data_IF_519591884857
#
_entry.id   IF_519591884857
#
_cell.length_a   1.000
_cell.length_b   1.000
_cell.length_c   1.000
_cell.angle_alpha   90.00
_cell.angle_beta   90.00
_cell.angle_gamma   90.00
#
_symmetry.space_group_name_H-M   'P 1'
#
loop_
_entity.id
_entity.type
_entity.pdbx_description
1 polymer ?
#
# COMPACT_ATOMS: atom_id res chain seq x y z
N UNK A 1 -8.48 -18.80 20.25
CA UNK A 1 -8.93 -18.16 18.48
C UNK A 1 -8.85 -19.00 17.62
N UNK A 2 -8.90 -19.17 16.25
CA UNK A 2 -8.42 -19.67 15.20
C UNK A 2 -7.97 -18.74 14.39
N UNK A 3 -6.97 -19.21 13.97
CA UNK A 3 -6.20 -18.69 12.66
C UNK A 3 -6.79 -17.60 11.92
N UNK A 4 -5.94 -16.75 11.74
CA UNK A 4 -6.36 -15.69 11.33
C UNK A 4 -6.71 -15.55 9.68
N UNK A 5 -7.97 -15.93 8.83
CA UNK A 5 -8.17 -15.97 7.49
C UNK A 5 -8.07 -14.83 6.71
N UNK A 6 -8.03 -14.48 5.47
CA UNK A 6 -8.09 -13.41 4.97
C UNK A 6 -9.18 -12.51 5.03
N UNK A 7 -10.51 -13.15 5.79
CA UNK A 7 -11.34 -12.14 6.04
C UNK A 7 -11.84 -11.53 7.37
N UNK A 8 -10.95 -12.44 7.98
CA UNK A 8 -11.19 -11.94 9.40
C UNK A 8 -10.57 -10.33 9.46
N UNK A 9 -11.38 -9.91 10.84
CA UNK A 9 -11.26 -8.79 11.06
C UNK A 9 -10.11 -8.34 11.97
N UNK A 10 -8.93 -7.56 11.17
CA UNK A 10 -7.88 -6.54 11.67
C UNK A 10 -8.27 -6.00 12.68
N UNK A 11 -7.67 -6.12 13.74
CA UNK A 11 -7.54 -5.40 15.49
C UNK A 11 -6.32 -4.53 15.78
N UNK A 12 -5.26 -5.14 15.06
CA UNK A 12 -3.86 -4.52 15.00
C UNK A 12 -3.33 -3.77 13.46
N UNK A 13 -2.32 -3.03 13.92
CA UNK A 13 -1.97 -2.60 12.97
C UNK A 13 -1.31 -3.31 11.83
N UNK A 14 -2.03 -3.33 10.58
CA UNK A 14 -1.49 -3.60 9.57
C UNK A 14 -1.20 -2.74 8.04
N UNK A 15 -0.31 -3.54 6.87
CA UNK A 15 -0.01 -3.31 5.65
C UNK A 15 -0.62 -3.97 4.58
N UNK A 16 -1.44 -3.90 3.55
CA UNK A 16 -2.40 -4.68 2.91
C UNK A 16 -2.28 -3.93 1.60
N UNK A 17 -2.06 -5.03 0.63
CA UNK A 17 -1.70 -4.44 -1.00
C UNK A 17 -3.26 -5.14 -1.13
N UNK A 18 -3.84 -4.07 -2.06
CA UNK A 18 -5.28 -4.19 -2.50
C UNK A 18 -5.52 -4.08 -4.25
N UNK A 19 -5.90 -4.97 -5.11
CA UNK A 19 -6.21 -4.83 -6.46
C UNK A 19 -7.77 -4.27 -6.72
N UNK A 20 -7.81 -3.06 -7.19
CA UNK A 20 -9.22 -1.88 -7.22
C UNK A 20 -10.14 -2.53 -8.20
N UNK A 21 -9.97 -4.04 -8.82
CA UNK A 21 -10.25 -4.42 -9.51
C UNK A 21 -10.91 -3.80 -11.29
N UNK A 22 -9.83 -2.42 -11.41
CA UNK A 22 -9.40 -2.11 -13.11
C UNK A 22 -7.91 -2.31 -12.98
N UNK A 23 -7.33 -3.38 -12.88
CA UNK A 23 -5.85 -3.65 -13.27
C UNK A 23 -4.94 -3.00 -12.40
N UNK A 24 -5.50 -2.10 -11.47
CA UNK A 24 -4.35 -1.20 -10.81
C UNK A 24 -3.87 -1.74 -9.01
N UNK A 25 -3.22 -1.76 -8.72
CA UNK A 25 -2.31 -1.91 -7.49
C UNK A 25 -2.39 -0.71 -6.49
N UNK A 26 -2.99 -0.75 -5.35
CA UNK A 26 -2.93 0.49 -4.31
C UNK A 26 -2.04 -0.39 -2.76
N UNK A 27 -1.89 0.68 -2.34
CA UNK A 27 -1.17 -0.07 -0.35
C UNK A 27 -2.18 0.72 0.65
N UNK A 28 -2.74 -0.02 1.10
CA UNK A 28 -3.71 0.63 2.73
C UNK A 28 -2.74 0.37 3.75
N UNK A 29 -3.15 1.20 4.78
CA UNK A 29 -1.89 0.46 6.06
C UNK A 29 -2.88 1.37 7.18
N UNK A 30 -3.00 0.59 7.83
CA UNK A 30 -3.42 1.72 9.36
C UNK A 30 -2.25 2.34 10.53
N UNK A 31 -0.94 1.65 10.31
CA UNK A 31 0.15 1.94 10.47
C UNK A 31 0.29 3.53 10.91
N UNK A 32 0.54 3.55 12.37
CA UNK A 32 0.73 5.14 13.08
C UNK A 32 -0.56 5.92 12.87
N UNK A 33 -1.92 5.61 12.61
CA UNK A 33 -3.13 6.11 12.61
C UNK A 33 -3.53 6.23 13.56
N UNK A 34 -4.52 6.55 14.29
CA UNK A 34 -5.63 7.37 14.76
C UNK A 34 -6.80 5.57 15.10
N UNK A 35 -6.84 5.19 15.52
CA UNK A 35 -7.84 4.05 15.44
C UNK A 35 -9.48 4.27 14.76
N UNK A 36 -9.20 3.05 13.40
CA UNK A 36 -10.35 3.38 12.74
C UNK A 36 -10.12 4.12 11.47
N UNK A 37 -8.83 4.68 11.36
CA UNK A 37 -8.52 5.61 10.42
C UNK A 37 -7.12 4.86 9.89
N UNK A 38 -7.11 4.19 8.05
CA UNK A 38 -6.47 3.87 7.40
C UNK A 38 -6.50 4.82 6.09
N UNK A 39 -4.73 4.79 5.97
CA UNK A 39 -3.95 5.38 5.17
C UNK A 39 -4.34 4.84 4.01
N UNK A 40 -4.42 5.46 2.27
CA UNK A 40 -4.29 4.83 1.15
C UNK A 40 -3.06 5.83 0.53
N UNK A 41 -2.00 4.46 -0.52
CA UNK A 41 -0.67 4.87 -0.69
C UNK A 41 -1.41 4.53 -2.05
N UNK A 42 -1.75 5.57 -3.23
CA UNK A 42 -2.17 5.39 -4.52
C UNK A 42 -0.91 5.96 -5.77
N UNK A 43 -0.20 5.29 -6.37
CA UNK A 43 0.57 5.96 -7.50
C UNK A 43 -0.01 6.63 -8.56
N UNK A 44 -1.31 6.44 -8.87
CA UNK A 44 -2.42 6.82 -9.88
C UNK A 44 -3.45 7.06 -9.19
N UNK A 45 -3.31 8.14 -8.35
CA UNK A 45 -4.17 8.61 -7.77
C UNK A 45 -5.18 9.92 -8.70
N UNK A 46 -6.24 9.90 -8.60
CA UNK A 46 -7.26 10.82 -9.40
C UNK A 46 -8.04 11.47 -8.60
N UNK A 47 -7.74 11.89 -7.43
CA UNK A 47 -8.74 13.15 -6.66
C UNK A 47 -9.55 12.20 -6.20
N UNK A 48 -10.13 11.13 -6.09
CA UNK A 48 -11.26 10.23 -5.47
C UNK A 48 -11.02 8.96 -5.05
N UNK A 49 -11.25 8.45 -4.36
CA UNK A 49 -10.96 7.21 -3.99
C UNK A 49 -12.13 6.00 -4.41
N UNK A 50 -11.29 4.91 -5.03
CA UNK A 50 -12.44 4.29 -5.97
C UNK A 50 -13.32 3.85 -4.47
N UNK A 51 -14.51 3.25 -4.91
CA UNK A 51 -15.01 2.26 -4.21
C UNK A 51 -14.98 1.25 -3.84
N UNK A 52 -14.13 0.67 -4.78
CA UNK A 52 -13.67 -0.76 -4.63
C UNK A 52 -12.66 -0.98 -3.27
N UNK A 53 -12.34 -0.10 -3.28
CA UNK A 53 -10.38 -0.05 -1.97
C UNK A 53 -11.20 0.36 -1.11
N UNK A 54 -12.36 1.38 -0.96
CA UNK A 54 -13.42 1.89 0.39
C UNK A 54 -14.11 0.51 1.15
N UNK A 55 -14.47 -0.34 -0.05
CA UNK A 55 -15.43 -1.51 0.17
C UNK A 55 -14.04 -2.27 1.10
N UNK A 56 -13.07 -2.93 0.11
CA UNK A 56 -12.28 -3.54 0.85
C UNK A 56 -11.55 -3.43 2.18
N UNK A 57 -11.27 -2.21 2.22
CA UNK A 57 -11.21 -1.97 3.64
C UNK A 57 -12.57 -1.89 4.69
N UNK A 58 -12.98 -1.80 4.42
CA UNK A 58 -14.36 -1.97 5.43
C UNK A 58 -14.47 -3.26 5.85
N UNK A 59 -14.45 -3.94 4.71
CA UNK A 59 -14.58 -5.38 4.98
C UNK A 59 -13.31 -6.04 6.20
N UNK A 60 -12.01 -4.99 5.63
CA UNK A 60 -10.83 -5.44 6.66
C UNK A 60 -11.45 -4.98 8.14
N UNK A 61 -11.78 -3.84 8.17
CA UNK A 61 -12.08 -3.52 9.50
C UNK A 61 -13.15 -3.53 10.17
N UNK A 62 -13.85 -4.24 9.63
CA UNK A 62 -15.83 -3.77 10.38
C UNK A 62 -15.83 -2.83 10.59
N UNK A 63 -16.65 -2.80 11.92
CA UNK A 63 -17.63 -1.68 12.91
C UNK A 63 -16.14 -0.80 13.42
N UNK A 64 -14.90 -1.15 13.33
CA UNK A 64 -13.99 -0.34 13.70
C UNK A 64 -13.95 0.76 12.78
N UNK A 65 -13.91 0.41 11.28
CA UNK A 65 -13.65 1.33 10.28
C UNK A 65 -14.32 2.92 10.47
N UNK A 66 -13.79 3.91 10.68
CA UNK A 66 -14.06 5.12 10.69
C UNK A 66 -13.49 6.09 9.02
N UNK A 67 -12.57 5.75 8.21
CA UNK A 67 -12.35 6.67 7.53
C UNK A 67 -10.83 6.34 6.46
N UNK A 68 -10.88 6.66 5.53
CA UNK A 68 -10.15 6.18 4.72
C UNK A 68 -9.14 7.52 3.50
N UNK A 69 -8.18 7.63 3.96
CA UNK A 69 -7.41 8.89 4.12
C UNK A 69 -6.18 9.06 2.93
N UNK A 70 -6.15 9.49 1.60
CA UNK A 70 -4.98 9.66 0.81
C UNK A 70 -3.82 10.14 1.17
N UNK A 71 -2.92 9.38 1.35
CA UNK A 71 -1.31 10.03 1.45
C UNK A 71 -1.16 10.43 0.31
N UNK A 72 -0.32 12.09 -0.40
CA UNK A 72 0.02 12.35 -1.31
C UNK A 72 1.61 11.53 -1.49
N UNK A 73 1.31 10.71 -2.54
CA UNK A 73 2.59 9.98 -2.47
C UNK A 73 3.26 10.42 -4.10
N UNK A 74 4.67 9.83 -4.72
CA UNK A 74 4.93 9.87 -5.69
C UNK A 74 4.12 9.28 -6.91
N UNK A 75 4.03 9.82 -8.40
CA UNK A 75 2.52 9.29 -9.14
C UNK A 75 3.64 8.50 -10.35
N UNK A 76 3.35 7.36 -10.80
CA UNK A 76 3.88 6.73 -11.68
C UNK A 76 3.57 7.68 -12.77
N UNK A 77 4.65 7.32 -13.86
CA UNK A 77 4.99 7.86 -15.22
C UNK A 77 3.82 7.05 -16.13
N UNK A 78 3.96 5.33 -15.98
CA UNK A 78 3.61 4.68 -17.37
C UNK A 78 2.04 4.05 -16.36
N UNK A 79 1.13 3.37 -16.77
CA UNK A 79 -0.33 2.55 -16.81
C UNK A 79 0.35 1.54 -16.00
N UNK A 80 1.85 1.14 -15.76
CA UNK A 80 2.13 -0.31 -15.84
C UNK A 80 2.97 -0.38 -14.32
N UNK A 81 2.90 0.37 -13.69
CA UNK A 81 3.77 0.67 -12.49
C UNK A 81 3.20 0.24 -11.49
N UNK A 82 2.06 0.45 -11.06
CA UNK A 82 1.06 0.13 -10.16
C UNK A 82 1.34 -0.79 -8.99
N UNK A 83 1.61 -1.87 -9.46
CA UNK A 83 2.34 -2.99 -8.64
C UNK A 83 3.65 -2.92 -7.93
N UNK A 84 4.45 -2.24 -8.66
CA UNK A 84 6.13 -2.12 -7.60
C UNK A 84 5.59 -0.93 -7.14
N UNK A 85 5.06 -0.08 -7.17
CA UNK A 85 4.24 1.36 -5.93
C UNK A 85 4.55 0.57 -4.87
N UNK A 86 3.18 -0.15 -5.32
CA UNK A 86 2.61 -0.64 -3.75
C UNK A 86 3.35 -1.31 -3.33
N UNK A 87 4.49 -2.21 -3.74
CA UNK A 87 5.30 -2.76 -2.93
C UNK A 87 6.43 -2.07 -2.41
N UNK A 88 6.86 -1.00 -3.17
CA UNK A 88 7.79 0.17 -2.29
C UNK A 88 7.31 0.68 -1.16
N UNK A 89 5.73 1.13 -1.40
CA UNK A 89 5.14 1.84 -0.20
C UNK A 89 5.05 0.72 0.99
N UNK A 90 4.79 -0.31 0.64
CA UNK A 90 4.61 -1.64 1.65
C UNK A 90 6.06 -1.79 2.08
N UNK A 91 6.85 -1.88 1.82
CA UNK A 91 8.27 -1.77 2.18
C UNK A 91 8.63 -0.91 3.20
N UNK A 92 8.56 0.01 2.45
CA UNK A 92 8.83 1.60 3.51
C UNK A 92 8.40 1.61 4.07
N UNK A 93 6.88 0.95 4.92
CA UNK A 93 6.00 1.27 6.27
C UNK A 93 7.05 0.48 6.93
N UNK A 94 7.10 -1.12 6.16
CA UNK A 94 8.14 -2.16 7.19
C UNK A 94 9.17 -1.50 7.89
N UNK A 95 9.55 -0.59 7.15
CA UNK A 95 11.24 0.20 7.59
C UNK A 95 11.16 1.45 8.31
N UNK A 96 9.61 1.52 8.49
CA UNK A 96 9.07 2.92 9.30
C UNK A 96 9.71 4.70 8.42
N UNK A 97 9.72 4.50 7.36
CA UNK A 97 10.23 5.13 6.22
C UNK A 97 8.93 6.28 5.80
N UNK A 98 8.71 7.21 5.21
CA UNK A 98 7.04 7.90 4.68
C UNK A 98 7.56 8.05 3.34
N UNK A 99 7.26 7.33 2.63
CA UNK A 99 7.09 7.58 1.39
C UNK A 99 6.38 8.76 0.80
N UNK A 100 5.69 9.62 1.58
CA UNK A 100 5.70 11.11 0.95
C UNK A 100 6.88 12.07 1.42
N UNK A 101 7.88 11.76 1.46
CA UNK A 101 9.05 12.33 2.03
C UNK A 101 10.32 12.01 1.14
N UNK A 102 10.12 11.16 0.51
CA UNK A 102 10.69 10.88 -0.85
C UNK A 102 10.80 10.59 -2.26
N UNK A 103 11.44 10.30 -3.53
CA UNK A 103 10.90 10.14 -4.50
C UNK A 103 11.57 8.72 -5.20
N UNK A 104 10.99 7.89 -5.57
CA UNK A 104 11.65 6.19 -5.61
C UNK A 104 12.43 6.81 -7.51
N UNK A 105 13.21 6.15 -7.79
CA UNK A 105 14.14 5.77 -8.80
C UNK A 105 13.61 4.92 -9.54
N UNK A 106 11.93 5.19 -10.56
CA UNK A 106 11.62 4.53 -11.08
C UNK A 106 12.29 3.77 -12.24
N UNK A 107 13.22 4.00 -12.62
CA UNK A 107 14.12 3.22 -13.86
C UNK A 107 15.06 1.84 -12.84
N UNK A 108 15.22 2.14 -11.79
CA UNK A 108 15.67 1.14 -10.81
C UNK A 108 14.97 0.27 -9.72
N UNK A 109 13.80 0.51 -9.72
CA UNK A 109 12.17 -0.12 -9.01
C UNK A 109 12.32 -1.15 -9.68
N UNK A 110 12.08 -2.28 -10.69
CA UNK A 110 11.50 -3.31 -11.21
C UNK A 110 13.31 -4.40 -10.73
N UNK A 111 14.21 -3.97 -11.60
CA UNK A 111 15.16 -4.59 -11.21
C UNK A 111 15.78 -4.66 -9.98
N UNK A 112 15.45 -3.64 -9.03
CA UNK A 112 15.58 -4.05 -7.26
C UNK A 112 14.56 -4.82 -7.01
N UNK A 113 13.29 -5.19 -7.26
CA UNK A 113 12.06 -5.94 -7.17
C UNK A 113 12.48 -7.28 -7.57
N UNK A 114 13.27 -7.47 -8.49
CA UNK A 114 13.57 -9.19 -9.05
C UNK A 114 14.36 -9.73 -7.94
N UNK A 115 15.58 -8.68 -7.95
CA UNK A 115 16.58 -9.00 -6.95
C UNK A 115 15.74 -9.65 -5.38
N UNK A 116 15.04 -8.59 -4.78
CA UNK A 116 14.61 -8.96 -3.52
C UNK A 116 14.20 -10.12 -3.65
N UNK A 117 13.37 -10.58 -5.18
CA UNK A 117 12.97 -12.16 -5.38
C UNK A 117 13.14 -13.32 -5.34
N UNK A 118 14.70 -12.47 -6.06
CA UNK A 118 15.65 -13.86 -6.06
C UNK A 118 16.46 -14.44 -4.75
N UNK A 119 16.71 -12.91 -4.10
CA UNK A 119 16.97 -13.08 -2.58
C UNK A 119 16.29 -13.58 -1.36
N UNK A 120 14.81 -13.67 -1.56
CA UNK A 120 13.66 -13.68 -0.30
C UNK A 120 13.94 -12.74 0.13
N UNK A 121 14.16 -11.64 0.15
CA UNK A 121 14.15 -10.60 1.18
C UNK A 121 13.96 -8.96 0.50
N UNK A 122 12.97 -8.65 1.15
CA UNK A 122 12.83 -7.11 0.39
C UNK A 122 13.81 -6.39 1.53
N UNK A 123 14.07 -5.43 0.24
CA UNK A 123 15.53 -4.29 1.20
C UNK A 123 14.38 -2.62 0.61
N UNK A 124 14.86 -1.69 1.30
CA UNK A 124 14.43 -0.42 0.38
C UNK A 124 14.74 -0.16 -0.92
N UNK A 125 13.38 -0.17 -1.56
CA UNK A 125 13.88 0.83 -3.09
C UNK A 125 14.64 1.48 -2.79
N UNK A 126 14.90 1.51 -4.55
CA UNK A 126 16.66 3.15 -4.49
C UNK A 126 15.04 4.28 -4.42
N UNK A 127 16.26 5.42 -4.39
CA UNK A 127 15.32 6.76 -4.08
C UNK A 127 16.46 7.55 -4.75
N UNK A 128 15.81 8.95 -5.12
CA UNK A 128 16.47 9.69 -5.80
C UNK A 128 17.00 10.84 -5.04
#
# INVERSE_FOLDING_TARGET
MGPIRNFDIVTSEFIQILHTGHMHWVCVSSIGCTPGIVKLYDSLYHDIIEEEVTEQVKSLMADSYIGLVNVPVQQQLSGSDCGVFAVAFSTSLVYAFHSQDFTFDIPNMRPHLCQCLRMGELTMFPTI
#
